data_IF_182865186817
#
_entry.id   IF_182865186817
#
_cell.length_a   1.000
_cell.length_b   1.000
_cell.length_c   1.000
_cell.angle_alpha   90.00
_cell.angle_beta   90.00
_cell.angle_gamma   90.00
#
_symmetry.space_group_name_H-M   'P 1'
#
loop_
_entity.id
_entity.type
_entity.pdbx_description
1 polymer ?
#
# COMPACT_ATOMS: atom_id res chain seq x y z
N UNK A 1 58.22 26.26 0.93
CA UNK A 1 56.68 26.11 1.20
C UNK A 1 56.47 25.16 0.26
N UNK A 2 55.92 24.34 0.73
CA UNK A 2 55.80 23.25 0.04
C UNK A 2 54.26 22.89 0.39
N UNK A 3 53.39 23.16 -1.10
CA UNK A 3 51.94 23.02 -0.83
C UNK A 3 51.59 21.61 -1.50
N UNK A 4 51.12 20.40 -0.60
CA UNK A 4 50.58 19.37 -0.79
C UNK A 4 49.55 19.18 0.16
N UNK A 5 48.54 18.63 -0.75
CA UNK A 5 47.33 17.82 -0.28
C UNK A 5 46.13 18.37 0.75
N UNK A 6 45.57 19.11 -0.33
CA UNK A 6 43.97 19.20 0.66
C UNK A 6 42.84 18.53 -0.49
N UNK A 7 43.24 17.45 -1.14
CA UNK A 7 41.95 16.50 -2.06
C UNK A 7 40.95 15.84 -1.73
N UNK A 8 39.83 16.70 -1.21
CA UNK A 8 38.67 15.61 -0.96
C UNK A 8 38.54 14.30 -0.84
N UNK A 9 38.43 13.20 -0.35
CA UNK A 9 38.60 12.10 -0.59
C UNK A 9 37.18 11.34 -1.26
N UNK A 10 37.56 10.54 -2.32
CA UNK A 10 36.68 10.19 -3.18
C UNK A 10 35.28 9.68 -2.82
N UNK A 11 34.09 10.13 -2.93
CA UNK A 11 32.70 9.92 -2.17
C UNK A 11 32.95 8.85 -2.77
N UNK A 12 32.96 7.38 -1.38
CA UNK A 12 32.66 6.28 -1.94
C UNK A 12 31.49 5.96 -2.65
N UNK A 13 31.33 5.35 -3.46
CA UNK A 13 30.16 5.26 -4.31
C UNK A 13 29.40 3.82 -3.68
N UNK A 14 28.53 4.24 -2.33
CA UNK A 14 27.37 3.21 -1.99
C UNK A 14 26.31 2.80 -3.08
N UNK A 15 26.74 1.95 -3.75
CA UNK A 15 26.16 1.17 -4.40
C UNK A 15 25.47 0.11 -3.59
N UNK A 16 24.28 1.05 -2.89
CA UNK A 16 23.28 0.06 -1.83
C UNK A 16 22.99 -0.66 -3.31
N UNK A 17 23.60 -2.01 -3.35
CA UNK A 17 23.33 -2.83 -4.14
C UNK A 17 21.72 -3.36 -3.66
N UNK A 18 20.56 -2.50 -4.69
CA UNK A 18 19.36 -2.30 -5.27
C UNK A 18 18.93 -3.63 -5.21
N UNK A 19 19.10 -4.44 -3.95
CA UNK A 19 18.76 -6.34 -3.75
C UNK A 19 17.68 -6.33 -4.63
N UNK A 20 17.57 -7.00 -6.24
CA UNK A 20 16.45 -7.12 -7.00
C UNK A 20 15.93 -8.63 -6.31
N UNK A 21 14.80 -8.37 -5.49
CA UNK A 21 14.44 -9.37 -4.29
C UNK A 21 13.42 -9.16 -5.59
N UNK A 22 13.44 -10.37 -6.28
CA UNK A 22 12.73 -10.95 -7.00
C UNK A 22 11.58 -10.98 -6.65
N UNK A 23 10.44 -10.18 -6.97
CA UNK A 23 8.96 -9.99 -6.30
C UNK A 23 7.63 -10.70 -6.14
N UNK A 24 8.24 -11.98 -5.05
CA UNK A 24 7.85 -12.84 -4.54
C UNK A 24 5.96 -12.73 -5.10
N UNK A 25 5.02 -12.92 -5.98
CA UNK A 25 3.93 -12.40 -6.38
C UNK A 25 3.29 -12.88 -5.11
N UNK A 26 2.14 -12.17 -4.44
CA UNK A 26 1.61 -12.31 -3.21
C UNK A 26 0.61 -13.44 -3.73
N UNK A 27 0.24 -14.93 -2.73
CA UNK A 27 -0.99 -15.58 -2.99
C UNK A 27 -2.51 -15.02 -2.80
N UNK A 28 -3.40 -15.15 -3.78
CA UNK A 28 -4.77 -14.88 -3.72
C UNK A 28 -4.96 -14.67 -2.24
N UNK A 29 -4.60 -16.04 -1.40
CA UNK A 29 -5.25 -16.07 -0.15
C UNK A 29 -4.99 -14.95 0.84
N UNK A 30 -3.87 -14.39 0.68
CA UNK A 30 -3.24 -13.92 1.67
C UNK A 30 -3.98 -12.15 0.94
N UNK A 31 -4.11 -11.70 0.05
CA UNK A 31 -4.69 -10.68 -0.55
C UNK A 31 -5.97 -10.72 0.24
N UNK A 32 -6.80 -11.86 0.11
CA UNK A 32 -8.31 -12.15 0.75
C UNK A 32 -8.72 -11.94 1.90
N UNK A 33 -7.31 -12.39 3.05
CA UNK A 33 -7.50 -12.13 4.47
C UNK A 33 -6.87 -10.71 4.34
N UNK A 34 -5.86 -10.11 4.01
CA UNK A 34 -5.73 -8.42 4.36
C UNK A 34 -7.24 -7.96 3.96
N UNK A 35 -8.07 -7.84 2.97
CA UNK A 35 -9.26 -7.21 2.39
C UNK A 35 -10.19 -7.84 3.72
N UNK A 36 -10.64 -8.61 4.05
CA UNK A 36 -11.23 -9.31 4.85
C UNK A 36 -11.13 -8.64 6.41
N UNK A 37 -9.51 -8.39 6.67
CA UNK A 37 -9.33 -7.61 7.96
C UNK A 37 -9.71 -6.03 7.37
N UNK A 38 -9.45 -5.53 6.61
CA UNK A 38 -9.58 -4.00 6.54
C UNK A 38 -11.19 -3.66 6.83
N UNK A 39 -11.57 -5.00 6.04
CA UNK A 39 -13.66 -4.33 5.89
C UNK A 39 -14.03 -4.68 7.88
N UNK A 40 -13.82 -5.34 8.17
CA UNK A 40 -13.95 -5.59 9.30
C UNK A 40 -13.42 -4.66 10.45
N UNK A 41 -12.01 -4.23 10.28
CA UNK A 41 -11.67 -3.29 10.99
C UNK A 41 -12.50 -1.89 10.69
N UNK A 42 -12.73 -1.65 9.73
CA UNK A 42 -13.36 -0.20 9.65
C UNK A 42 -15.18 0.13 9.71
N UNK A 43 -15.62 -1.47 9.92
CA UNK A 43 -16.87 -1.80 10.25
C UNK A 43 -16.47 -1.29 12.06
N UNK A 44 -15.87 -2.15 12.70
CA UNK A 44 -15.89 -1.40 14.16
C UNK A 44 -15.23 -0.07 14.30
N UNK A 45 -14.31 0.30 13.46
CA UNK A 45 -14.19 2.24 13.79
C UNK A 45 -15.32 2.63 12.88
N UNK A 46 -16.21 2.51 12.42
CA UNK A 46 -17.72 3.00 11.94
C UNK A 46 -18.61 2.95 13.41
N UNK A 47 -18.52 1.86 13.87
CA UNK A 47 -19.35 2.05 15.12
C UNK A 47 -19.09 3.21 16.41
N UNK A 48 -17.85 3.34 16.51
CA UNK A 48 -17.33 4.06 17.43
C UNK A 48 -17.48 5.51 16.70
N UNK A 49 -17.27 5.95 15.42
CA UNK A 49 -17.97 7.19 15.21
C UNK A 49 -16.98 8.06 14.18
N UNK A 50 -17.03 9.14 13.23
CA UNK A 50 -16.62 9.06 11.93
C UNK A 50 -15.40 9.88 12.21
N UNK A 51 -14.90 10.57 13.09
CA UNK A 51 -14.01 11.44 13.19
C UNK A 51 -13.08 11.14 14.56
N UNK A 52 -13.20 9.80 15.25
CA UNK A 52 -12.61 8.96 16.05
C UNK A 52 -11.52 8.60 15.70
N UNK A 53 -10.40 8.55 16.36
CA UNK A 53 -8.48 7.97 16.20
C UNK A 53 -9.22 6.67 16.86
N UNK A 54 -9.78 5.58 16.21
CA UNK A 54 -9.61 4.50 17.36
C UNK A 54 -8.56 3.22 16.98
N UNK A 55 -8.44 2.14 17.42
CA UNK A 55 -7.31 1.69 16.99
C UNK A 55 -7.58 0.54 15.75
N UNK A 56 -9.08 0.40 15.45
CA UNK A 56 -9.27 -0.33 14.24
C UNK A 56 -9.17 0.27 12.71
N UNK A 57 -9.74 1.75 13.24
CA UNK A 57 -9.22 2.80 11.84
C UNK A 57 -7.92 2.92 11.71
N UNK A 58 -6.79 2.94 13.09
CA UNK A 58 -5.51 2.58 12.85
C UNK A 58 -4.48 1.47 11.90
N UNK A 59 -5.55 0.11 12.08
CA UNK A 59 -5.26 -0.58 11.79
C UNK A 59 -6.01 -1.14 10.11
N UNK A 60 -7.55 -0.54 9.86
CA UNK A 60 -7.73 -0.56 8.32
C UNK A 60 -6.72 0.36 7.63
N UNK A 61 -6.29 1.44 8.36
CA UNK A 61 -5.41 2.05 7.16
C UNK A 61 -4.00 1.70 7.29
N UNK A 62 -3.11 0.87 7.77
CA UNK A 62 -2.18 0.18 7.92
C UNK A 62 -2.67 -0.80 6.76
N UNK A 63 -3.44 -1.55 6.72
CA UNK A 63 -3.99 -2.89 6.26
C UNK A 63 -3.78 -2.11 4.47
N UNK A 64 -4.26 -0.89 4.47
CA UNK A 64 -4.84 -0.07 3.35
C UNK A 64 -3.00 0.60 2.35
N UNK A 65 -2.46 1.05 3.11
CA UNK A 65 -1.19 1.09 3.30
C UNK A 65 -0.04 -0.41 2.44
N UNK A 66 -0.71 -1.00 3.21
CA UNK A 66 0.21 -2.32 3.25
C UNK A 66 -0.36 -3.21 1.69
N UNK A 67 -1.27 -3.26 1.52
CA UNK A 67 -1.99 -3.28 0.00
C UNK A 67 -1.10 -2.24 -1.23
N UNK A 68 -1.29 -1.38 -0.78
CA UNK A 68 -0.29 -0.69 -1.74
C UNK A 68 1.05 -0.65 -2.13
N UNK A 69 1.76 -1.38 -1.53
CA UNK A 69 3.13 -2.11 -1.61
C UNK A 69 3.05 -3.09 -2.09
N UNK A 70 2.43 -3.87 -2.22
CA UNK A 70 2.55 -5.28 -2.33
C UNK A 70 2.28 -5.46 -4.34
N UNK A 71 3.34 -6.59 -4.05
CA UNK A 71 3.16 -7.09 -5.40
C UNK A 71 2.88 -7.18 -6.17
N UNK A 72 1.62 -6.71 -6.84
CA UNK A 72 0.25 -7.30 -7.22
C UNK A 72 0.06 -7.21 -9.08
N UNK A 73 -0.37 -8.18 -9.40
CA UNK A 73 -0.91 -8.00 -10.57
C UNK A 73 -1.73 -8.02 -11.28
N UNK A 74 -2.61 -8.26 -12.28
CA UNK A 74 -4.00 -7.46 -12.44
C UNK A 74 -4.64 -8.81 -12.46
N UNK A 75 -4.25 -10.10 -12.70
CA UNK A 75 -5.02 -11.36 -12.76
C UNK A 75 -5.19 -11.62 -11.34
N UNK A 76 -4.55 -11.32 -10.23
CA UNK A 76 -4.72 -11.58 -8.69
C UNK A 76 -5.80 -10.72 -8.51
N UNK A 77 -5.84 -8.94 -8.78
CA UNK A 77 -7.07 -8.24 -8.81
C UNK A 77 -8.04 -8.36 -9.52
N UNK A 78 -8.06 -9.08 -10.11
CA UNK A 78 -9.35 -9.70 -10.84
C UNK A 78 -9.95 -10.65 -10.45
N UNK A 79 -9.47 -11.59 -9.84
CA UNK A 79 -9.94 -12.72 -8.47
C UNK A 79 -10.25 -12.91 -7.95
N UNK A 80 -10.43 -11.59 -7.35
CA UNK A 80 -10.56 -10.70 -6.34
C UNK A 80 -11.51 -10.27 -5.55
N UNK A 81 -12.91 -9.89 -5.02
CA UNK A 81 -13.52 -8.87 -4.73
C UNK A 81 -13.12 -7.55 -4.37
N UNK A 82 -11.48 -7.34 -4.49
CA UNK A 82 -10.84 -6.35 -3.36
C UNK A 82 -11.28 -4.95 -3.89
N UNK A 83 -11.67 -4.51 -5.17
CA UNK A 83 -12.49 -3.36 -5.86
C UNK A 83 -13.28 -3.00 -5.39
N UNK A 84 -14.35 -4.02 -5.24
CA UNK A 84 -15.60 -3.72 -4.58
C UNK A 84 -15.61 -3.07 -3.04
N UNK A 85 -15.00 -4.01 -2.25
CA UNK A 85 -14.81 -4.02 -1.00
C UNK A 85 -13.69 -2.40 -0.71
N UNK A 86 -12.73 -2.34 -1.44
CA UNK A 86 -11.92 -0.60 -1.89
C UNK A 86 -13.28 0.58 -1.62
N UNK A 87 -14.08 0.34 -2.84
CA UNK A 87 -14.64 1.50 -3.67
C UNK A 87 -16.06 1.53 -2.36
N UNK A 88 -16.32 0.56 -1.32
CA UNK A 88 -17.48 0.44 -0.55
C UNK A 88 -16.43 1.52 0.91
N UNK A 89 -15.20 0.98 1.10
CA UNK A 89 -14.16 1.76 2.17
C UNK A 89 -13.75 2.91 1.78
N UNK A 90 -14.24 3.58 0.32
CA UNK A 90 -14.00 4.69 -0.15
C UNK A 90 -15.15 5.87 0.38
N UNK A 91 -16.40 5.04 0.50
CA UNK A 91 -17.57 5.79 1.20
C UNK A 91 -17.48 5.82 2.50
N UNK A 92 -16.34 5.37 3.01
CA UNK A 92 -16.76 5.45 4.93
C UNK A 92 -16.69 6.79 5.60
N UNK A 93 -17.29 7.28 6.40
CA UNK A 93 -17.90 8.54 7.32
C UNK A 93 -15.74 8.61 8.03
N UNK A 94 -14.96 7.98 8.25
CA UNK A 94 -13.66 8.39 8.45
C UNK A 94 -12.60 9.00 7.27
N UNK A 95 -12.53 10.18 7.62
CA UNK A 95 -11.89 10.86 6.53
C UNK A 95 -10.57 9.63 5.85
N UNK A 96 -9.73 9.74 6.80
CA UNK A 96 -8.96 9.02 6.87
C UNK A 96 -8.82 7.34 6.15
N UNK A 97 -9.44 6.57 6.55
CA UNK A 97 -10.15 5.48 5.72
C UNK A 97 -10.55 5.66 4.39
N UNK A 98 -11.38 6.77 4.06
CA UNK A 98 -11.73 6.72 2.86
C UNK A 98 -10.58 7.25 1.62
N UNK A 99 -9.61 8.39 2.53
CA UNK A 99 -8.57 9.07 1.81
C UNK A 99 -7.65 8.16 0.91
N UNK A 100 -6.96 7.14 2.04
CA UNK A 100 -6.30 5.72 1.79
C UNK A 100 -7.05 4.20 1.01
N UNK A 101 -8.25 4.75 0.88
CA UNK A 101 -9.42 3.34 -0.26
C UNK A 101 -8.91 3.90 -1.19
N UNK A 102 -8.88 5.61 -1.43
CA UNK A 102 -9.21 6.06 -2.84
C UNK A 102 -7.49 5.60 -3.22
N UNK A 103 -6.49 5.79 -2.59
CA UNK A 103 -5.13 5.72 -3.32
C UNK A 103 -5.26 4.33 -3.44
N UNK A 104 -5.40 3.40 -2.83
CA UNK A 104 -5.40 2.19 -3.30
C UNK A 104 -5.90 1.49 -4.59
N UNK A 105 -7.54 1.84 -4.47
CA UNK A 105 -7.87 1.87 -5.61
C UNK A 105 -7.87 2.69 -7.19
N UNK A 106 -7.38 4.11 -6.88
CA UNK A 106 -6.14 4.71 -8.13
C UNK A 106 -4.67 3.52 -8.35
N UNK A 107 -4.44 2.97 -7.66
CA UNK A 107 -3.11 1.99 -7.48
C UNK A 107 -3.51 0.91 -8.41
N UNK A 108 -4.26 0.39 -7.53
CA UNK A 108 -5.04 -0.82 -8.64
C UNK A 108 -5.45 -0.52 -9.73
N UNK A 109 -6.54 0.05 -10.24
CA UNK A 109 -6.65 0.70 -11.52
C UNK A 109 -5.29 1.15 -12.52
N UNK A 110 -4.23 1.43 -12.13
CA UNK A 110 -3.22 1.82 -12.89
C UNK A 110 -2.57 0.16 -12.82
N UNK A 111 -2.26 -0.67 -12.13
CA UNK A 111 -2.09 -2.19 -12.21
C UNK A 111 -2.80 -2.85 -13.61
N UNK A 112 -4.10 -2.60 -13.36
CA UNK A 112 -4.87 -3.18 -14.22
C UNK A 112 -4.68 -2.29 -16.06
N UNK A 113 -4.94 -1.13 -16.07
CA UNK A 113 -4.41 -0.40 -17.08
C UNK A 113 -3.42 -0.60 -18.07
N UNK A 114 -2.14 -1.00 -17.02
CA UNK A 114 -0.86 -1.06 -17.93
C UNK A 114 -0.66 -2.61 -18.50
N UNK A 115 -2.23 -3.60 -18.21
CA UNK A 115 -1.82 -4.47 -18.86
C UNK A 115 -2.67 -4.32 -20.37
N UNK A 116 -3.49 -3.33 -20.83
CA UNK A 116 -3.55 -2.70 -22.11
C UNK A 116 -3.02 -2.40 -23.33
N UNK A 117 -1.44 -3.01 -23.09
CA UNK A 117 -0.45 -2.53 -23.66
C UNK A 117 0.29 -3.69 -23.71
#
# INVERSE_FOLDING_TARGET
MDFSDDLPPPCVNDHVKRRSKKRRTIRTKHLEELISTAIRAAHVARDKGFYIVSPEAIQCVEILRHMRTLPLNARLISKTDGLRVLLFLSKNGNPKIRSESNAVIDHWKSILQRKVH
#
